data_IF_995863980396
#
_entry.id   IF_995863980396
#
_cell.length_a   1.000
_cell.length_b   1.000
_cell.length_c   1.000
_cell.angle_alpha   90.00
_cell.angle_beta   90.00
_cell.angle_gamma   90.00
#
_symmetry.space_group_name_H-M   'P 1'
#
loop_
_entity.id
_entity.type
_entity.pdbx_description
1 polymer ?
#
# COMPACT_ATOMS: atom_id res chain seq x y z
N UNK A 1 -45.61 36.81 -21.81
CA UNK A 1 -45.55 36.62 -20.65
C UNK A 1 -44.03 36.37 -20.85
N UNK A 2 -42.96 36.85 -20.66
CA UNK A 2 -41.66 36.71 -20.47
C UNK A 2 -40.84 36.43 -18.78
N UNK A 3 -40.54 34.94 -18.95
CA UNK A 3 -40.18 34.39 -17.51
C UNK A 3 -39.11 35.00 -17.19
N UNK A 4 -39.06 36.20 -16.30
CA UNK A 4 -37.48 36.51 -16.05
C UNK A 4 -37.17 36.10 -14.53
N UNK A 5 -36.62 34.94 -14.78
CA UNK A 5 -36.49 34.10 -13.46
C UNK A 5 -34.85 34.56 -13.66
N UNK A 6 -34.63 35.49 -12.88
CA UNK A 6 -33.63 36.39 -12.58
C UNK A 6 -32.62 34.85 -11.56
N UNK A 7 -33.12 33.85 -10.89
CA UNK A 7 -32.51 32.89 -10.19
C UNK A 7 -31.65 31.67 -11.23
N UNK A 8 -30.65 32.35 -11.82
CA UNK A 8 -29.64 30.95 -12.32
C UNK A 8 -29.14 30.37 -11.30
N UNK A 9 -29.44 29.26 -10.73
CA UNK A 9 -28.43 28.39 -10.02
C UNK A 9 -26.75 28.37 -9.82
N UNK A 10 -26.42 28.80 -8.87
CA UNK A 10 -24.92 28.76 -8.80
C UNK A 10 -24.32 27.85 -9.59
N UNK A 11 -23.58 27.80 -10.74
CA UNK A 11 -23.38 26.72 -11.62
C UNK A 11 -22.07 26.12 -10.86
N UNK A 12 -22.04 24.90 -9.98
CA UNK A 12 -21.53 24.47 -8.96
C UNK A 12 -19.90 24.15 -10.10
N UNK A 13 -19.14 25.09 -9.28
CA UNK A 13 -17.56 24.60 -9.92
C UNK A 13 -16.89 23.37 -10.11
N UNK A 14 -17.87 22.58 -9.54
CA UNK A 14 -17.68 20.97 -9.78
C UNK A 14 -17.49 20.72 -11.19
N UNK A 15 -17.92 21.39 -11.73
CA UNK A 15 -18.07 20.70 -13.63
C UNK A 15 -16.66 21.27 -14.64
N UNK A 16 -15.69 21.68 -13.99
CA UNK A 16 -14.38 21.71 -14.84
C UNK A 16 -13.05 20.66 -14.36
N UNK A 17 -13.31 20.12 -13.36
CA UNK A 17 -12.10 18.91 -12.57
C UNK A 17 -12.62 17.90 -13.24
N UNK A 18 -12.22 17.09 -13.83
CA UNK A 18 -12.25 15.50 -14.06
C UNK A 18 -12.41 15.03 -12.58
N UNK A 19 -14.29 14.42 -12.24
CA UNK A 19 -14.21 14.23 -10.74
C UNK A 19 -13.09 12.92 -10.36
N UNK A 20 -12.71 12.16 -11.18
CA UNK A 20 -11.55 11.18 -11.39
C UNK A 20 -10.13 11.80 -10.45
N UNK A 21 -10.23 13.03 -10.56
CA UNK A 21 -9.08 13.95 -9.82
C UNK A 21 -9.46 14.24 -8.41
N UNK A 22 -10.31 14.85 -8.32
CA UNK A 22 -11.15 15.12 -7.06
C UNK A 22 -11.20 14.01 -5.58
N UNK A 23 -11.57 12.67 -6.36
CA UNK A 23 -11.50 11.35 -6.04
C UNK A 23 -10.26 10.92 -5.53
N UNK A 24 -9.47 10.80 -6.21
CA UNK A 24 -7.71 10.81 -5.84
C UNK A 24 -7.17 11.35 -4.80
N UNK A 25 -7.35 12.53 -4.88
CA UNK A 25 -6.94 13.85 -3.46
C UNK A 25 -7.88 13.50 -2.54
N UNK A 26 -9.23 12.78 -2.39
CA UNK A 26 -9.91 12.30 -1.39
C UNK A 26 -9.28 11.38 -0.63
N UNK A 27 -9.36 10.53 -1.50
CA UNK A 27 -8.37 9.34 -1.11
C UNK A 27 -7.01 9.27 -0.57
N UNK A 28 -6.51 10.40 -1.24
CA UNK A 28 -4.71 10.23 -0.26
C UNK A 28 -5.13 11.37 0.86
N UNK A 29 -6.44 12.35 1.02
CA UNK A 29 -6.28 12.50 2.77
C UNK A 29 -7.23 12.16 3.62
N UNK A 30 -7.66 10.91 2.80
CA UNK A 30 -7.63 9.73 4.09
C UNK A 30 -7.00 9.35 4.86
N UNK A 31 -5.68 8.70 3.94
CA UNK A 31 -4.94 8.28 4.33
C UNK A 31 -4.38 8.53 5.92
N UNK A 32 -3.97 7.83 6.96
CA UNK A 32 -2.89 8.71 8.32
C UNK A 32 -1.78 9.39 7.55
N UNK A 33 -0.80 10.16 8.42
CA UNK A 33 -0.10 10.76 8.24
C UNK A 33 1.22 9.62 8.51
N UNK A 34 1.13 8.80 9.48
CA UNK A 34 1.89 7.93 9.97
C UNK A 34 2.05 6.29 8.40
N UNK A 35 0.68 6.34 7.93
CA UNK A 35 0.62 4.96 6.52
C UNK A 35 1.49 5.64 5.52
N UNK A 36 1.60 7.06 5.63
CA UNK A 36 2.12 7.72 4.35
C UNK A 36 3.73 7.71 4.55
N UNK A 37 4.22 7.57 5.97
CA UNK A 37 5.76 7.92 6.28
C UNK A 37 6.23 5.94 6.03
N UNK A 38 5.49 5.51 6.50
CA UNK A 38 5.84 4.21 5.90
C UNK A 38 5.62 3.54 4.71
N UNK A 39 4.48 3.84 4.24
CA UNK A 39 4.41 3.83 2.18
C UNK A 39 5.71 4.35 1.90
N UNK A 40 6.40 6.06 2.48
CA UNK A 40 7.34 6.38 1.28
C UNK A 40 8.65 5.13 1.49
N UNK A 41 8.51 4.49 2.71
CA UNK A 41 10.22 3.90 3.20
C UNK A 41 9.62 2.51 2.16
N UNK A 42 8.47 1.86 2.49
CA UNK A 42 7.95 0.93 1.76
C UNK A 42 8.48 1.06 -0.03
N UNK A 43 8.19 1.64 -0.39
CA UNK A 43 8.31 2.44 -1.90
C UNK A 43 9.75 2.26 -2.22
N UNK A 44 10.86 3.57 -0.96
CA UNK A 44 11.86 3.68 -1.69
C UNK A 44 12.87 2.03 -1.06
N UNK A 45 12.15 1.18 -0.11
CA UNK A 45 12.99 0.04 0.15
C UNK A 45 12.65 -1.13 -0.78
N UNK A 46 11.63 -1.31 -1.34
CA UNK A 46 11.50 -2.44 -2.81
C UNK A 46 12.20 -1.69 -3.93
N UNK A 47 12.44 -0.40 -4.00
CA UNK A 47 13.57 -0.38 -5.47
C UNK A 47 14.91 -0.57 -4.93
N UNK A 48 15.40 -0.01 -3.54
CA UNK A 48 16.81 0.30 -3.24
C UNK A 48 17.17 -1.70 -3.01
N UNK A 49 16.21 -1.96 -2.46
CA UNK A 49 16.34 -3.55 -2.25
C UNK A 49 16.56 -4.55 -3.75
N UNK A 50 16.02 -4.13 -4.16
CA UNK A 50 15.72 -5.64 -5.73
C UNK A 50 17.39 -4.92 -6.26
N UNK A 51 17.77 -3.07 -6.07
CA UNK A 51 19.44 -2.36 -6.92
C UNK A 51 20.41 -3.36 -6.12
N UNK A 52 20.16 -3.56 -4.61
CA UNK A 52 20.99 -4.32 -3.97
C UNK A 52 21.51 -5.40 -4.49
N UNK A 53 20.17 -6.07 -4.75
CA UNK A 53 20.21 -7.30 -5.17
C UNK A 53 20.96 -7.58 -6.27
N UNK A 54 20.78 -6.98 -7.49
CA UNK A 54 21.53 -6.67 -8.82
C UNK A 54 22.39 -6.49 -8.89
N UNK A 55 23.09 -5.37 -7.68
CA UNK A 55 24.83 -5.54 -7.42
C UNK A 55 25.21 -6.53 -6.73
N UNK A 56 24.97 -7.09 -5.90
CA UNK A 56 25.46 -8.11 -5.43
C UNK A 56 24.89 -9.50 -6.16
N UNK A 57 24.64 -10.06 -7.17
CA UNK A 57 24.59 -10.27 -8.32
C UNK A 57 25.97 -10.38 -9.07
N UNK A 58 25.74 -9.07 -9.88
CA UNK A 58 26.90 -8.71 -10.73
C UNK A 58 28.40 -8.74 -9.86
N UNK A 59 28.39 -8.46 -8.54
CA UNK A 59 29.89 -8.34 -7.83
C UNK A 59 29.98 -9.69 -7.53
N UNK A 60 28.84 -10.47 -7.08
CA UNK A 60 29.20 -11.68 -6.62
C UNK A 60 29.58 -11.94 -5.11
N UNK A 61 29.00 -10.81 -4.61
CA UNK A 61 28.79 -10.54 -2.60
C UNK A 61 27.63 -11.14 -2.59
N UNK A 62 27.63 -12.11 -1.33
CA UNK A 62 26.71 -12.05 -0.53
C UNK A 62 26.14 -11.36 0.15
N UNK A 63 24.34 -11.68 -0.02
CA UNK A 63 23.65 -10.48 0.43
C UNK A 63 22.94 -10.99 1.81
N UNK A 64 22.68 -10.54 2.66
CA UNK A 64 21.53 -10.31 3.63
C UNK A 64 20.43 -10.17 3.94
N UNK A 65 19.21 -10.86 3.24
CA UNK A 65 18.01 -9.96 2.91
C UNK A 65 17.06 -10.66 4.22
N UNK A 66 16.26 -9.42 4.73
CA UNK A 66 15.60 -10.19 6.06
C UNK A 66 14.21 -8.73 6.27
N UNK A 67 13.39 -9.97 5.81
CA UNK A 67 11.59 -9.67 5.97
C UNK A 67 10.67 -10.06 6.81
N UNK A 68 10.53 -9.16 7.80
CA UNK A 68 8.97 -10.22 8.35
C UNK A 68 9.49 -11.63 9.32
N UNK A 69 10.64 -11.53 9.55
CA UNK A 69 11.20 -12.92 9.77
C UNK A 69 11.64 -13.94 9.00
N UNK A 70 11.47 -13.32 7.61
CA UNK A 70 12.30 -14.50 6.43
C UNK A 70 13.82 -13.67 6.69
N UNK A 71 14.76 -15.07 6.74
CA UNK A 71 16.44 -14.40 6.84
C UNK A 71 16.64 -14.99 5.25
N UNK A 72 16.90 -14.77 4.79
CA UNK A 72 17.80 -15.36 3.32
C UNK A 72 19.40 -14.58 3.61
N UNK A 73 20.11 -15.28 3.70
CA UNK A 73 21.35 -15.35 3.99
C UNK A 73 22.11 -16.18 2.62
N UNK A 74 22.63 -15.68 2.08
CA UNK A 74 23.44 -15.93 0.90
C UNK A 74 23.30 -15.35 -0.32
N UNK A 75 23.74 -16.36 -1.61
CA UNK A 75 23.18 -15.80 -2.82
C UNK A 75 21.83 -15.64 -3.28
N UNK A 76 21.50 -14.93 -4.29
CA UNK A 76 20.43 -14.11 -4.72
C UNK A 76 19.46 -15.35 -5.68
N UNK A 77 19.68 -16.21 -6.06
CA UNK A 77 19.46 -16.95 -6.85
C UNK A 77 18.84 -18.25 -5.52
N UNK A 78 19.39 -18.28 -4.26
CA UNK A 78 18.40 -19.06 -3.35
C UNK A 78 16.92 -18.32 -3.61
N UNK A 79 16.30 -19.46 -3.61
CA UNK A 79 14.67 -19.36 -3.64
C UNK A 79 13.95 -18.46 -2.44
N UNK A 80 14.34 -18.74 -1.12
CA UNK A 80 14.16 -17.45 0.01
C UNK A 80 14.67 -16.38 -0.23
N UNK A 81 15.79 -15.89 -0.91
CA UNK A 81 15.73 -14.51 -1.61
C UNK A 81 15.36 -14.23 -2.47
N UNK A 82 15.07 -14.76 -3.13
CA UNK A 82 13.75 -14.21 -4.18
C UNK A 82 12.29 -13.87 -3.48
N UNK A 83 11.90 -14.79 -2.51
CA UNK A 83 10.34 -14.63 -2.16
C UNK A 83 10.68 -13.28 -1.46
N UNK A 84 11.81 -13.61 -0.47
CA UNK A 84 11.94 -12.02 0.20
C UNK A 84 12.12 -10.52 -0.52
N UNK A 85 12.72 -10.79 -1.97
CA UNK A 85 12.14 -9.45 -2.54
C UNK A 85 11.12 -9.16 -3.39
N UNK A 86 10.51 -10.74 -3.82
CA UNK A 86 9.45 -10.56 -4.30
C UNK A 86 7.92 -9.29 -3.49
N UNK A 87 8.75 -10.24 -1.91
CA UNK A 87 7.28 -9.58 -0.98
C UNK A 87 7.65 -7.79 -0.63
N UNK A 88 8.92 -7.60 -0.70
CA UNK A 88 9.37 -5.57 -0.69
C UNK A 88 8.97 -5.49 -2.38
N UNK A 89 9.20 -6.10 -3.38
CA UNK A 89 8.20 -5.29 -4.31
C UNK A 89 6.55 -5.30 -4.37
N UNK A 90 6.40 -6.43 -3.89
CA UNK A 90 4.67 -6.66 -3.73
C UNK A 90 4.41 -5.68 -2.74
N UNK A 91 5.04 -5.53 -1.26
CA UNK A 91 4.56 -4.36 -0.57
C UNK A 91 4.52 -2.95 -1.30
N UNK A 92 5.50 -2.53 -2.08
CA UNK A 92 5.77 -1.37 -2.92
C UNK A 92 4.71 -0.63 -3.64
N UNK A 93 4.70 -1.75 -4.44
CA UNK A 93 3.44 -1.52 -5.42
C UNK A 93 1.89 -1.42 -4.75
N UNK A 94 2.00 -1.67 -3.55
CA UNK A 94 0.93 -1.80 -2.51
C UNK A 94 1.22 -0.37 -1.76
N UNK A 95 1.86 -0.07 -1.63
CA UNK A 95 2.14 1.14 -0.47
C UNK A 95 1.84 2.21 -2.16
N UNK A 96 2.53 2.48 -3.04
CA UNK A 96 2.13 2.99 -4.50
C UNK A 96 0.71 2.92 -4.28
N UNK A 97 0.07 1.98 -4.87
CA UNK A 97 -1.62 2.09 -5.20
C UNK A 97 -1.98 2.79 -4.05
N UNK A 98 -1.78 2.74 -2.72
CA UNK A 98 -2.56 3.33 -1.42
C UNK A 98 -2.46 5.02 -1.26
N UNK A 99 -0.95 5.29 -1.61
CA UNK A 99 -0.07 6.59 -1.81
C UNK A 99 -0.73 7.31 -2.72
N UNK A 100 -1.01 6.93 -3.91
CA UNK A 100 -1.27 7.61 -4.61
C UNK A 100 -3.31 7.34 -5.08
N UNK A 101 -3.72 6.95 -3.78
CA UNK A 101 -5.25 6.91 -4.23
C UNK A 101 -5.56 5.89 -5.28
N UNK A 102 -5.16 5.30 -5.30
CA UNK A 102 -5.72 4.29 -6.94
C UNK A 102 -6.53 3.30 -5.89
N UNK A 103 -8.12 3.40 -7.31
CA UNK A 103 -8.65 2.70 -7.02
C UNK A 103 -8.69 1.00 -6.03
N UNK A 104 -7.36 0.04 -6.87
CA UNK A 104 -7.11 -1.24 -6.88
C UNK A 104 -6.38 -1.05 -5.24
N UNK A 105 -5.31 0.10 -5.19
CA UNK A 105 -4.51 0.26 -3.66
C UNK A 105 -5.07 -0.48 -2.35
N UNK A 106 -6.12 -0.13 -1.88
CA UNK A 106 -6.59 -0.47 -0.73
C UNK A 106 -7.15 -2.24 -0.85
N UNK A 107 -7.33 -2.55 -2.10
CA UNK A 107 -7.90 -3.73 -1.69
C UNK A 107 -6.63 -5.15 -2.31
N UNK A 108 -5.20 -4.03 -3.02
CA UNK A 108 -4.13 -5.10 -3.30
C UNK A 108 -3.59 -4.86 -1.36
N UNK A 109 -3.65 -4.13 -0.64
CA UNK A 109 -2.94 -4.09 0.51
C UNK A 109 -3.69 -5.09 1.60
N UNK A 110 -5.21 -5.16 1.66
CA UNK A 110 -5.44 -5.95 2.71
C UNK A 110 -4.96 -7.16 2.83
N UNK A 111 -5.03 -7.93 1.59
CA UNK A 111 -4.83 -9.04 1.60
C UNK A 111 -2.88 -9.45 1.37
N UNK A 112 -2.08 -8.47 1.33
CA UNK A 112 -0.51 -8.62 1.06
C UNK A 112 -0.28 -8.32 2.99
N UNK A 113 -1.49 -7.42 3.37
CA UNK A 113 -1.21 -7.11 5.24
C UNK A 113 -1.46 -8.76 5.68
N UNK A 114 -2.32 -9.24 5.47
CA UNK A 114 -2.80 -10.65 5.84
C UNK A 114 -1.60 -11.30 5.74
N UNK A 115 -0.96 -11.89 4.03
CA UNK A 115 0.18 -12.94 4.09
C UNK A 115 1.19 -12.16 4.81
N UNK A 116 1.59 -11.17 5.37
CA UNK A 116 2.95 -10.66 6.27
C UNK A 116 2.92 -10.94 7.46
N UNK A 117 1.26 -10.89 8.07
CA UNK A 117 0.73 -11.84 9.50
C UNK A 117 1.21 -12.71 9.43
N UNK A 118 0.69 -13.76 8.60
CA UNK A 118 1.17 -15.16 8.42
C UNK A 118 2.34 -15.69 8.39
N UNK A 119 2.78 -14.75 7.60
CA UNK A 119 4.68 -14.83 7.79
C UNK A 119 5.44 -14.56 9.21
N UNK A 120 4.76 -13.49 9.26
CA UNK A 120 5.29 -13.11 10.61
C UNK A 120 5.50 -14.56 11.95
N UNK A 121 3.94 -15.11 11.66
CA UNK A 121 3.79 -15.74 12.68
C UNK A 121 4.19 -17.27 12.50
N UNK A 122 4.38 -17.35 11.50
CA UNK A 122 5.23 -18.66 10.71
C UNK A 122 6.10 -19.09 11.43
N UNK A 123 7.35 -17.67 10.87
CA UNK A 123 8.54 -17.35 11.12
C UNK A 123 9.02 -17.45 12.70
N UNK A 124 7.76 -16.67 13.54
CA UNK A 124 7.83 -16.64 15.04
C UNK A 124 7.93 -18.27 15.39
N UNK A 125 6.84 -19.36 15.11
CA UNK A 125 6.82 -20.61 15.51
C UNK A 125 7.89 -21.72 14.81
N UNK A 126 8.49 -21.15 14.08
CA UNK A 126 9.70 -22.12 12.98
C UNK A 126 11.05 -21.23 13.63
N UNK A 127 11.12 -20.27 14.01
CA UNK A 127 12.26 -19.42 14.59
C UNK A 127 12.87 -19.71 16.01
N UNK A 128 14.18 -19.84 16.79
CA UNK A 128 14.16 -19.86 18.13
C UNK A 128 14.34 -18.97 19.45
N UNK A 129 13.69 -17.62 19.21
CA UNK A 129 13.34 -16.73 19.67
C UNK A 129 11.82 -16.04 19.35
N UNK A 130 11.20 -16.62 20.62
CA UNK A 130 9.46 -16.21 20.93
C UNK A 130 9.40 -14.57 21.49
N UNK A 131 10.44 -13.75 20.93
CA UNK A 131 10.25 -12.27 21.24
C UNK A 131 9.12 -11.40 20.00
N UNK A 132 8.18 -11.11 20.54
CA UNK A 132 6.97 -10.11 20.03
C UNK A 132 8.01 -9.29 19.19
N UNK A 133 7.87 -9.69 17.74
CA UNK A 133 8.79 -8.84 16.46
C UNK A 133 7.96 -7.52 16.72
N UNK A 134 8.36 -6.10 16.59
CA UNK A 134 8.08 -4.93 16.51
C UNK A 134 6.83 -4.96 15.52
N UNK A 135 7.56 -5.61 14.36
CA UNK A 135 7.02 -5.69 13.24
C UNK A 135 5.59 -6.28 13.04
N UNK A 136 4.92 -7.62 13.59
CA UNK A 136 3.88 -7.73 13.99
C UNK A 136 3.16 -6.85 14.91
N UNK A 137 3.53 -6.56 15.74
CA UNK A 137 2.65 -5.34 16.06
C UNK A 137 2.37 -4.11 16.10
N UNK A 138 3.11 -3.22 14.65
CA UNK A 138 2.85 -2.57 13.85
C UNK A 138 2.27 -2.75 12.74
N UNK A 139 1.86 -4.17 12.18
CA UNK A 139 0.87 -4.83 11.01
C UNK A 139 -0.39 -4.74 11.58
N UNK A 140 -0.52 -5.18 13.21
CA UNK A 140 -2.30 -4.74 14.03
C UNK A 140 -2.88 -3.60 13.12
N UNK A 141 -2.33 -2.33 14.11
CA UNK A 141 -3.22 -1.12 13.64
C UNK A 141 -3.17 -0.61 12.35
N UNK A 142 -2.24 -1.17 11.65
CA UNK A 142 -2.06 -0.98 10.36
C UNK A 142 -3.51 -1.75 9.14
N UNK A 143 -3.91 -3.34 9.60
CA UNK A 143 -4.67 -3.61 8.80
C UNK A 143 -6.32 -3.17 9.20
N UNK A 144 -6.39 -2.71 10.61
CA UNK A 144 -7.55 -2.55 11.48
C UNK A 144 -7.71 -1.09 10.65
N UNK A 145 -6.48 -0.19 10.33
CA UNK A 145 -6.69 0.81 10.05
C UNK A 145 -7.47 0.85 8.35
N UNK A 146 -6.64 -0.48 7.20
CA UNK A 146 -6.86 -0.50 6.20
C UNK A 146 -8.39 -0.87 5.98
N UNK A 147 -9.21 -1.90 6.86
CA UNK A 147 -10.12 -1.68 6.62
C UNK A 147 -11.19 -1.07 6.95
N UNK A 148 -10.94 0.24 7.82
CA UNK A 148 -12.01 1.36 8.26
C UNK A 148 -11.72 1.94 6.78
N UNK A 149 -10.28 2.18 6.37
CA UNK A 149 -10.40 2.87 4.99
C UNK A 149 -11.28 2.24 3.66
N UNK A 150 -11.27 0.95 3.76
CA UNK A 150 -12.14 0.58 2.46
C UNK A 150 -13.60 0.87 2.47
N UNK A 151 -14.27 0.76 3.94
CA UNK A 151 -15.42 1.33 3.66
C UNK A 151 -15.20 2.80 2.96
N UNK A 152 -14.89 3.45 3.71
CA UNK A 152 -15.14 5.02 2.92
C UNK A 152 -14.10 5.33 1.74
N UNK A 153 -13.45 4.38 1.35
CA UNK A 153 -12.76 4.48 -0.09
C UNK A 153 -14.03 4.19 -1.50
N UNK A 154 -14.56 2.56 -0.92
CA UNK A 154 -16.13 2.06 -1.69
C UNK A 154 -17.05 3.03 -1.79
N UNK A 155 -17.45 3.88 -0.57
CA UNK A 155 -18.71 4.70 -0.56
C UNK A 155 -18.17 5.31 -1.09
N UNK A 156 -17.16 6.15 -1.72
CA UNK A 156 -17.02 7.42 -2.67
C UNK A 156 -17.23 6.78 -4.31
N UNK A 157 -16.49 5.78 -4.56
CA UNK A 157 -17.29 5.00 -5.42
C UNK A 157 -18.38 4.62 -5.85
N UNK A 158 -19.07 4.43 -5.56
CA UNK A 158 -20.39 3.97 -5.64
C UNK A 158 -21.17 5.33 -5.77
N UNK A 159 -20.98 6.29 -5.21
CA UNK A 159 -21.43 7.61 -5.51
C UNK A 159 -20.75 8.61 -6.28
N UNK A 160 -19.70 8.44 -6.93
CA UNK A 160 -19.38 8.76 -8.35
C UNK A 160 -19.99 8.18 -9.53
N UNK A 161 -20.02 6.87 -9.35
CA UNK A 161 -20.61 5.82 -10.12
C UNK A 161 -22.13 6.66 -10.58
N UNK A 162 -22.90 7.00 -9.51
CA UNK A 162 -24.29 7.18 -9.59
C UNK A 162 -24.43 8.67 -10.35
N UNK A 163 -23.05 9.82 -10.32
CA UNK A 163 -23.51 10.72 -10.55
C UNK A 163 -23.14 10.65 -12.29
N UNK A 164 -22.42 9.72 -12.70
CA UNK A 164 -22.20 10.07 -14.23
C UNK A 164 -22.80 9.14 -14.97
N UNK A 165 -24.13 8.61 -14.42
CA UNK A 165 -25.24 8.00 -15.71
C UNK A 165 -26.16 8.85 -15.47
#
# INVERSE_FOLDING_TARGET
MKDDNVYHAPESDLNSTPQSLSLEQYRKNLIPKWIKVFGWLFIVMGVLVPLVGIFALVTQRVGSFSLYGLEAVGAIYSSLALVVLALYVAHSICAYGLLFGKSWGINACIPLAYLSIAICIFTMFTGSETLIRLELAALIPYVMKLQKLKIQWQGTEQVSAAVST
#
